data_IF_913201027437
#
_entry.id   IF_913201027437
#
_cell.length_a   1.000
_cell.length_b   1.000
_cell.length_c   1.000
_cell.angle_alpha   90.00
_cell.angle_beta   90.00
_cell.angle_gamma   90.00
#
_symmetry.space_group_name_H-M   'P 1'
#
loop_
_entity.id
_entity.type
_entity.pdbx_description
1 polymer ?
#
# COMPACT_ATOMS: atom_id res chain seq x y z
N UNK A 1 -22.52 -23.80 4.67
CA UNK A 1 -20.84 -23.65 4.88
C UNK A 1 -20.72 -22.06 4.69
N UNK A 2 -20.21 -21.54 3.03
CA UNK A 2 -20.12 -20.50 2.30
C UNK A 2 -20.96 -19.72 2.62
N UNK A 3 -22.00 -19.91 2.14
CA UNK A 3 -23.73 -19.11 2.19
C UNK A 3 -23.47 -18.66 3.78
N UNK A 4 -23.64 -19.46 4.78
CA UNK A 4 -23.82 -18.96 6.09
C UNK A 4 -22.75 -18.22 6.72
N UNK A 5 -21.84 -18.14 6.14
CA UNK A 5 -20.51 -16.82 6.45
C UNK A 5 -21.02 -15.84 5.56
N UNK A 6 -20.84 -15.78 4.78
CA UNK A 6 -21.43 -14.47 4.00
C UNK A 6 -22.72 -13.50 4.74
N UNK A 7 -23.83 -14.69 5.13
CA UNK A 7 -25.34 -13.94 5.47
C UNK A 7 -24.36 -13.31 6.97
N UNK A 8 -23.95 -14.10 7.93
CA UNK A 8 -23.17 -13.60 9.10
C UNK A 8 -22.07 -12.75 9.09
N UNK A 9 -21.12 -12.57 8.23
CA UNK A 9 -20.65 -11.39 8.11
C UNK A 9 -20.58 -11.14 6.65
N UNK A 10 -20.87 -10.05 6.19
CA UNK A 10 -21.29 -9.44 4.51
C UNK A 10 -20.43 -8.64 4.62
N UNK A 11 -19.82 -9.01 3.70
CA UNK A 11 -18.68 -8.14 2.56
C UNK A 11 -18.81 -6.74 2.03
N UNK A 12 -20.34 -6.42 2.20
CA UNK A 12 -20.64 -4.94 2.05
C UNK A 12 -20.16 -3.92 2.63
N UNK A 13 -19.44 -3.30 2.82
CA UNK A 13 -19.42 -1.77 3.55
C UNK A 13 -20.85 -0.96 3.19
N UNK A 14 -21.48 -0.29 4.52
CA UNK A 14 -22.07 0.49 3.95
C UNK A 14 -21.63 1.67 4.04
N UNK A 15 -22.26 2.81 2.81
CA UNK A 15 -21.60 4.41 2.69
C UNK A 15 -21.33 4.88 3.74
N UNK A 16 -19.80 5.27 4.10
CA UNK A 16 -19.47 6.26 5.06
C UNK A 16 -20.39 7.33 4.71
N UNK A 17 -20.59 7.97 6.05
CA UNK A 17 -21.23 9.56 6.02
C UNK A 17 -20.68 10.01 5.46
N UNK A 18 -20.84 11.62 4.67
CA UNK A 18 -19.55 12.92 3.63
C UNK A 18 -19.10 13.19 4.24
N UNK A 19 -19.11 13.39 6.07
CA UNK A 19 -18.35 14.10 7.52
C UNK A 19 -17.11 13.41 7.46
N UNK A 20 -17.12 11.76 7.46
CA UNK A 20 -16.43 10.79 7.83
C UNK A 20 -15.42 10.59 6.85
N UNK A 21 -16.25 10.67 5.37
CA UNK A 21 -14.83 11.36 3.81
C UNK A 21 -14.32 12.10 3.96
N UNK A 22 -14.50 13.12 4.60
CA UNK A 22 -13.71 14.45 4.49
C UNK A 22 -12.76 14.51 5.30
N UNK A 23 -12.82 13.71 6.28
CA UNK A 23 -12.14 13.44 7.32
C UNK A 23 -11.22 12.00 7.12
N UNK A 24 -11.37 11.57 6.64
CA UNK A 24 -10.31 10.11 6.03
C UNK A 24 -9.85 10.91 4.82
N UNK A 25 -10.30 11.54 4.22
CA UNK A 25 -9.63 12.16 3.03
C UNK A 25 -8.62 12.94 3.07
N UNK A 26 -8.98 13.75 3.81
CA UNK A 26 -7.78 14.86 4.70
C UNK A 26 -6.87 14.15 5.20
N UNK A 27 -7.14 13.41 6.04
CA UNK A 27 -5.58 12.69 7.16
C UNK A 27 -5.16 11.59 6.06
N UNK A 28 -5.71 11.28 5.00
CA UNK A 28 -4.94 9.99 4.22
C UNK A 28 -4.01 11.17 3.18
N UNK A 29 -4.58 12.16 2.88
CA UNK A 29 -3.83 13.23 1.66
C UNK A 29 -2.90 13.53 3.02
N UNK A 30 -2.95 14.11 4.04
CA UNK A 30 -1.97 14.99 4.53
C UNK A 30 -0.64 13.76 5.09
N UNK A 31 -1.44 12.73 5.42
CA UNK A 31 -0.37 11.43 5.95
C UNK A 31 0.72 11.16 4.61
N UNK A 32 0.13 11.39 3.27
CA UNK A 32 0.58 10.80 1.68
C UNK A 32 1.54 12.08 1.89
N UNK A 33 1.30 13.35 1.64
CA UNK A 33 2.12 14.48 0.92
C UNK A 33 3.22 14.89 1.99
N UNK A 34 3.44 14.18 3.03
CA UNK A 34 4.73 14.23 4.42
C UNK A 34 4.64 15.17 4.54
N UNK A 35 4.86 16.21 4.64
CA UNK A 35 4.96 17.38 5.47
C UNK A 35 5.27 17.64 6.32
N UNK A 36 6.56 17.67 6.63
CA UNK A 36 7.03 17.47 8.31
C UNK A 36 8.45 16.72 8.73
N UNK A 37 8.71 16.73 9.56
CA UNK A 37 10.59 15.81 9.98
C UNK A 37 9.84 14.21 10.06
N UNK A 38 8.85 14.54 10.50
CA UNK A 38 8.44 13.00 11.02
C UNK A 38 8.63 12.15 9.64
N UNK A 39 7.93 12.80 8.71
CA UNK A 39 7.92 12.15 7.21
C UNK A 39 9.17 11.91 6.21
N UNK A 40 9.90 12.97 6.26
CA UNK A 40 11.24 12.70 6.01
C UNK A 40 12.10 11.70 6.72
N UNK A 41 12.21 11.70 7.99
CA UNK A 41 12.42 10.43 8.49
C UNK A 41 12.13 8.90 8.29
N UNK A 42 10.65 9.01 8.20
CA UNK A 42 9.92 7.88 7.54
C UNK A 42 10.40 7.49 6.15
N UNK A 43 10.10 8.24 5.19
CA UNK A 43 10.86 8.58 3.87
C UNK A 43 11.91 7.78 4.08
N UNK A 44 13.45 7.78 4.91
CA UNK A 44 14.88 7.63 5.14
C UNK A 44 15.02 5.86 5.47
N UNK A 45 14.20 5.87 6.06
CA UNK A 45 13.68 4.55 6.92
C UNK A 45 13.11 3.52 5.72
N UNK A 46 12.01 3.75 5.55
CA UNK A 46 11.54 3.11 4.21
C UNK A 46 12.19 3.24 3.04
N UNK A 47 13.16 3.80 2.67
CA UNK A 47 14.22 4.05 1.82
C UNK A 47 15.38 2.50 2.10
N UNK A 48 15.75 2.78 3.62
CA UNK A 48 16.97 2.12 3.48
C UNK A 48 16.43 0.11 3.71
N UNK A 49 15.00 0.27 4.09
CA UNK A 49 14.33 -1.40 4.30
C UNK A 49 14.20 -1.99 2.63
N UNK A 50 13.76 -0.86 1.41
CA UNK A 50 13.94 -1.16 0.56
C UNK A 50 14.98 -1.52 -0.51
N UNK A 51 16.20 -1.04 0.15
CA UNK A 51 16.88 -1.37 -0.03
C UNK A 51 17.88 -2.65 0.33
N UNK A 52 17.53 -3.10 1.67
CA UNK A 52 17.92 -4.22 2.13
C UNK A 52 17.01 -5.47 1.21
N UNK A 53 15.96 -5.27 1.10
CA UNK A 53 14.71 -6.00 0.37
C UNK A 53 15.69 -6.47 -1.09
N UNK A 54 15.81 -5.59 -1.32
CA UNK A 54 16.47 -5.90 -3.08
C UNK A 54 18.00 -6.09 -3.10
N UNK A 55 18.53 -6.24 -2.19
CA UNK A 55 19.70 -6.79 -1.88
C UNK A 55 19.43 -8.44 -1.55
N UNK A 56 18.61 -8.91 -1.04
CA UNK A 56 18.14 -10.16 -0.80
C UNK A 56 17.69 -10.77 -2.03
N UNK A 57 17.07 -9.98 -2.72
CA UNK A 57 16.36 -10.81 -3.69
C UNK A 57 17.36 -10.34 -4.83
N UNK A 58 18.18 -9.87 -4.81
CA UNK A 58 19.49 -9.54 -6.12
C UNK A 58 19.67 -11.05 -6.77
N UNK A 59 19.64 -12.18 -6.30
CA UNK A 59 20.16 -13.64 -6.63
C UNK A 59 19.18 -14.07 -7.30
N UNK A 60 17.20 -13.56 -7.14
CA UNK A 60 16.41 -14.85 -7.39
C UNK A 60 15.44 -13.26 -8.26
N UNK A 61 16.15 -12.60 -8.89
CA UNK A 61 15.46 -11.70 -9.82
C UNK A 61 14.28 -12.09 -10.68
N UNK A 62 13.79 -13.04 -11.09
CA UNK A 62 13.13 -14.14 -11.85
C UNK A 62 12.18 -14.65 -11.37
N UNK A 63 11.64 -14.15 -10.27
CA UNK A 63 10.42 -14.00 -9.63
C UNK A 63 9.20 -13.16 -9.65
N UNK A 64 7.97 -13.97 -10.00
CA UNK A 64 6.93 -12.73 -10.36
C UNK A 64 6.49 -12.11 -8.99
N UNK A 65 6.05 -11.00 -8.69
CA UNK A 65 5.64 -10.26 -7.50
C UNK A 65 3.93 -9.87 -7.42
N UNK A 66 3.27 -10.19 -6.62
CA UNK A 66 2.11 -9.64 -6.03
C UNK A 66 2.14 -9.11 -4.91
N UNK A 67 2.06 -7.72 -5.24
CA UNK A 67 1.74 -7.01 -4.08
C UNK A 67 0.13 -6.74 -3.54
N UNK A 68 0.02 -6.60 -2.53
CA UNK A 68 -1.94 -6.81 -1.87
C UNK A 68 -1.17 -4.78 -1.22
N UNK A 69 -2.12 -4.27 -1.15
CA UNK A 69 -2.07 -2.64 -0.57
C UNK A 69 -0.32 -1.92 -0.79
N UNK A 70 0.36 -1.68 -2.39
CA UNK A 70 1.10 -1.61 -2.86
C UNK A 70 1.26 0.30 -2.71
N UNK A 71 0.47 0.63 -1.95
CA UNK A 71 0.28 1.89 -1.33
C UNK A 71 0.76 3.16 -2.84
N UNK A 72 2.10 3.70 -2.38
CA UNK A 72 2.65 4.49 -3.42
C UNK A 72 3.76 4.23 -4.04
N UNK A 73 3.78 3.09 -4.22
CA UNK A 73 5.00 2.32 -5.02
C UNK A 73 6.27 2.50 -5.13
N UNK A 74 6.63 3.41 -3.76
CA UNK A 74 8.05 3.71 -3.86
C UNK A 74 8.85 2.69 -3.44
N UNK A 75 8.52 1.11 -3.24
CA UNK A 75 9.44 -0.04 -3.47
C UNK A 75 10.43 0.08 -4.72
N UNK A 76 9.40 0.60 -6.02
CA UNK A 76 9.98 0.18 -7.42
C UNK A 76 10.76 0.84 -7.66
N UNK A 77 11.68 1.85 -7.29
CA UNK A 77 12.31 2.44 -7.23
C UNK A 77 14.27 1.72 -6.77
N UNK A 78 13.64 0.31 -6.02
CA UNK A 78 15.00 -0.26 -5.21
C UNK A 78 14.79 -1.42 -5.54
N UNK A 79 13.29 -2.11 -5.53
CA UNK A 79 13.14 -3.98 -6.31
C UNK A 79 12.95 -4.01 -7.44
N UNK A 80 13.40 -3.98 -8.39
CA UNK A 80 13.30 -5.05 -9.80
C UNK A 80 12.62 -6.65 -9.59
N UNK A 81 11.39 -6.66 -9.93
CA UNK A 81 10.97 -8.31 -10.64
C UNK A 81 11.03 -8.09 -11.70
N UNK A 82 10.44 -9.53 -12.26
CA UNK A 82 10.41 -9.92 -13.97
C UNK A 82 9.15 -9.80 -14.02
N UNK A 83 8.04 -9.90 -13.35
CA UNK A 83 6.45 -9.30 -13.40
C UNK A 83 6.02 -9.21 -11.72
N UNK A 84 5.56 -8.16 -12.24
CA UNK A 84 5.06 -7.26 -11.07
C UNK A 84 3.47 -6.73 -10.99
N UNK A 85 2.86 -7.09 -10.08
CA UNK A 85 1.70 -6.92 -10.45
C UNK A 85 1.24 -6.18 -8.75
N UNK A 86 -0.14 -5.25 -8.68
CA UNK A 86 -0.81 -4.96 -7.42
C UNK A 86 -1.81 -5.07 -7.43
N UNK A 87 -2.70 -5.39 -6.26
CA UNK A 87 -4.01 -5.07 -5.64
C UNK A 87 -3.89 -3.92 -4.50
N UNK A 88 -4.21 -2.46 -4.64
CA UNK A 88 -4.61 -1.53 -4.38
C UNK A 88 -5.52 -0.75 -4.38
N UNK A 89 -6.93 -0.90 -3.21
CA UNK A 89 -7.74 -0.45 -3.35
C UNK A 89 -8.17 0.90 -3.49
N UNK A 90 -7.70 1.74 -3.15
CA UNK A 90 -7.37 3.34 -3.43
C UNK A 90 -6.35 3.72 -4.59
N UNK A 91 -7.34 4.06 -5.43
CA UNK A 91 -6.69 4.12 -6.87
C UNK A 91 -6.05 5.57 -7.10
N UNK A 92 -6.81 6.50 -6.10
CA UNK A 92 -5.93 8.21 -5.67
C UNK A 92 -4.44 8.00 -5.51
N UNK A 93 -3.87 7.18 -5.25
CA UNK A 93 -1.94 6.75 -5.00
C UNK A 93 -0.69 6.78 -5.97
N UNK A 94 -1.42 6.84 -7.32
CA UNK A 94 -0.54 6.70 -8.39
C UNK A 94 -0.64 7.04 -9.29
#
# INVERSE_FOLDING_TARGET
MLKDMFQNYPKKRPKLPKEYIEIYSSYHKGNREGKGIASFLSQKIESWMHRKVAKDVKKNSNKSTLEIGAGTLNQLKFEKAYYYEIVEPFKDLY
#
